data_IF_415097679562
#
_entry.id   IF_415097679562
#
_cell.length_a   1.000
_cell.length_b   1.000
_cell.length_c   1.000
_cell.angle_alpha   90.00
_cell.angle_beta   90.00
_cell.angle_gamma   90.00
#
_symmetry.space_group_name_H-M   'P 1'
#
loop_
_entity.id
_entity.type
_entity.pdbx_description
1 polymer ?
#
# COMPACT_ATOMS: atom_id res chain seq x y z
N UNK A 1 15.04 15.62 -5.42
CA UNK A 1 15.17 14.70 -6.97
C UNK A 1 14.50 13.61 -6.42
N UNK A 2 13.52 13.13 -7.29
CA UNK A 2 12.77 11.68 -7.16
C UNK A 2 13.45 11.06 -7.93
N UNK A 3 13.95 9.43 -7.53
CA UNK A 3 14.56 8.48 -8.22
C UNK A 3 13.28 7.76 -8.83
N UNK A 4 14.11 6.98 -10.01
CA UNK A 4 13.41 6.16 -10.84
C UNK A 4 12.43 5.33 -9.80
N UNK A 5 12.99 5.18 -8.71
CA UNK A 5 12.68 3.73 -7.84
C UNK A 5 11.16 4.32 -6.65
N UNK A 6 11.51 5.84 -7.05
CA UNK A 6 9.74 6.98 -5.91
C UNK A 6 9.07 7.00 -7.46
N UNK A 7 9.45 7.12 -8.24
CA UNK A 7 8.33 7.48 -9.27
C UNK A 7 7.77 5.85 -9.46
N UNK A 8 8.57 4.87 -9.76
CA UNK A 8 7.74 3.64 -9.47
C UNK A 8 6.94 3.36 -8.86
N UNK A 9 6.94 3.22 -7.46
CA UNK A 9 6.75 3.49 -6.18
C UNK A 9 5.15 4.42 -5.88
N UNK A 10 5.41 5.57 -6.49
CA UNK A 10 4.45 6.07 -7.07
C UNK A 10 3.19 5.72 -7.62
N UNK A 11 3.28 5.48 -8.99
CA UNK A 11 2.63 4.58 -9.91
C UNK A 11 2.14 3.32 -9.17
N UNK A 12 2.54 3.09 -8.88
CA UNK A 12 2.35 1.50 -7.99
C UNK A 12 1.09 2.40 -7.21
N UNK A 13 1.15 3.07 -5.94
CA UNK A 13 0.06 3.04 -5.40
C UNK A 13 -0.74 4.37 -5.74
N UNK A 14 -0.80 4.53 -7.22
CA UNK A 14 -1.52 5.15 -7.29
C UNK A 14 -3.04 4.84 -8.20
N UNK A 15 -2.12 3.52 -8.97
CA UNK A 15 -2.58 1.89 -9.58
C UNK A 15 -3.66 1.36 -8.43
N UNK A 16 -3.10 1.02 -7.17
CA UNK A 16 -3.83 0.62 -6.55
C UNK A 16 -4.55 0.89 -5.87
N UNK A 17 -4.91 2.31 -5.49
CA UNK A 17 -5.75 3.57 -5.16
C UNK A 17 -6.95 3.68 -6.54
N UNK A 18 -6.88 3.40 -7.95
CA UNK A 18 -7.07 3.65 -8.88
C UNK A 18 -8.39 2.25 -8.73
N UNK A 19 -7.67 0.55 -8.88
CA UNK A 19 -8.18 -0.54 -8.63
C UNK A 19 -9.32 0.07 -7.45
N UNK A 20 -9.06 0.16 -6.18
CA UNK A 20 -9.74 -0.05 -5.03
C UNK A 20 -11.03 1.10 -5.35
N UNK A 21 -11.02 1.82 -5.38
CA UNK A 21 -11.78 2.59 -5.48
C UNK A 21 -13.09 2.51 -7.18
N UNK A 22 -12.30 1.98 -7.83
CA UNK A 22 -12.92 1.00 -8.75
C UNK A 22 -13.69 -0.65 -8.67
N UNK A 23 -13.18 -1.04 -7.54
CA UNK A 23 -14.00 -2.15 -6.73
C UNK A 23 -15.00 -1.72 -6.14
N UNK A 24 -14.77 -0.71 -5.31
CA UNK A 24 -15.81 0.45 -4.59
C UNK A 24 -17.26 0.45 -5.38
N UNK A 25 -16.94 0.74 -6.74
CA UNK A 25 -18.09 1.07 -7.89
C UNK A 25 -18.56 -0.47 -8.15
N UNK A 26 -17.90 -1.26 -8.20
CA UNK A 26 -18.53 -2.85 -8.96
C UNK A 26 -19.13 -3.37 -7.51
N UNK A 27 -18.83 -2.94 -6.43
CA UNK A 27 -19.86 -3.82 -5.50
C UNK A 27 -21.45 -3.35 -4.89
N UNK A 28 -21.99 -4.02 -5.14
CA UNK A 28 -23.26 -4.13 -4.78
C UNK A 28 -23.59 -2.85 -3.21
N UNK A 29 -24.44 -2.12 -3.74
CA UNK A 29 -24.83 -1.25 -2.41
C UNK A 29 -25.29 -1.69 -1.36
N UNK A 30 -24.21 -0.95 -0.15
CA UNK A 30 -24.56 -1.89 1.16
C UNK A 30 -25.82 -2.35 1.50
N UNK A 31 -26.59 -3.63 1.97
CA UNK A 31 -27.52 -3.93 2.06
C UNK A 31 -27.21 -3.88 4.14
N UNK A 32 -26.88 -3.65 4.53
CA UNK A 32 -26.35 -3.91 6.02
C UNK A 32 -24.92 -3.31 6.28
N UNK A 33 -25.23 -2.91 7.58
CA UNK A 33 -24.17 -1.98 8.45
C UNK A 33 -22.80 -2.93 8.31
N UNK A 34 -22.44 -3.95 8.21
CA UNK A 34 -21.18 -5.07 8.14
C UNK A 34 -20.86 -4.68 6.82
N UNK A 35 -21.51 -4.41 5.93
CA UNK A 35 -21.41 -4.24 4.29
C UNK A 35 -20.67 -3.05 3.87
N UNK A 36 -21.83 -2.00 4.78
CA UNK A 36 -21.55 -0.40 4.61
C UNK A 36 -19.77 -0.25 5.50
N UNK A 37 -19.69 -0.68 6.34
CA UNK A 37 -18.27 -0.54 7.18
C UNK A 37 -16.65 -1.33 5.84
N UNK A 38 -17.54 -2.27 5.41
CA UNK A 38 -16.22 -2.72 4.53
C UNK A 38 -15.77 -1.83 3.34
N UNK A 39 -17.21 -1.24 2.80
CA UNK A 39 -17.30 -0.41 1.37
C UNK A 39 -16.49 1.17 1.96
N UNK A 40 -16.84 1.58 3.69
CA UNK A 40 -16.15 2.65 3.90
C UNK A 40 -14.62 2.21 4.55
N UNK A 41 -13.79 0.76 4.49
CA UNK A 41 -12.72 0.76 4.79
C UNK A 41 -11.66 0.63 3.76
N UNK A 42 -12.55 0.29 2.55
CA UNK A 42 -12.26 0.29 1.23
C UNK A 42 -11.54 1.68 0.35
N UNK A 43 -12.96 2.42 0.49
CA UNK A 43 -12.91 3.86 0.47
C UNK A 43 -11.53 4.59 0.93
N UNK A 44 -11.67 4.24 2.59
CA UNK A 44 -10.39 5.04 3.20
C UNK A 44 -9.09 4.85 2.34
N UNK A 45 -8.65 2.75 2.91
CA UNK A 45 -7.61 2.67 1.87
C UNK A 45 -7.33 3.64 0.67
N UNK A 46 -8.66 3.37 0.07
CA UNK A 46 -8.36 4.26 -1.94
C UNK A 46 -7.46 5.53 -1.45
N UNK A 47 -8.41 6.47 -0.65
CA UNK A 47 -8.06 7.40 -0.32
C UNK A 47 -6.64 7.94 0.56
N UNK A 48 -6.22 6.79 1.47
CA UNK A 48 -4.49 7.07 1.67
C UNK A 48 -4.12 6.54 0.90
N UNK A 49 -3.97 5.26 -0.15
CA UNK A 49 -3.07 5.28 -0.87
C UNK A 49 -2.71 6.03 -1.93
N UNK A 50 -4.06 6.99 -2.46
CA UNK A 50 -3.81 8.77 -3.58
C UNK A 50 -3.22 9.20 -3.04
N UNK A 51 -3.33 9.77 -1.21
CA UNK A 51 -2.38 10.32 -0.22
C UNK A 51 -0.66 10.26 -0.42
N UNK A 52 -0.99 8.97 0.08
CA UNK A 52 0.56 8.34 -0.44
C UNK A 52 0.89 8.75 -1.40
N UNK A 53 0.48 8.54 -2.73
CA UNK A 53 0.93 9.16 -3.95
C UNK A 53 1.57 10.08 -4.17
N UNK A 54 0.38 11.14 -3.37
CA UNK A 54 0.59 12.57 -3.79
C UNK A 54 1.78 13.17 -2.94
N UNK A 55 1.55 12.66 -1.31
CA UNK A 55 2.50 13.25 -0.43
C UNK A 55 3.45 12.29 -0.10
N UNK A 56 4.63 12.79 -0.14
CA UNK A 56 6.18 11.28 0.25
C UNK A 56 6.41 11.21 1.68
N UNK A 57 5.85 12.40 2.78
CA UNK A 57 6.20 12.43 3.75
C UNK A 57 5.14 10.75 4.41
N UNK A 58 3.74 10.58 4.35
CA UNK A 58 2.79 10.17 4.79
C UNK A 58 3.10 8.55 4.02
N UNK A 59 3.97 8.35 2.78
CA UNK A 59 3.94 7.05 2.10
C UNK A 59 4.41 5.89 2.66
N UNK A 60 5.30 5.95 3.75
CA UNK A 60 5.72 4.87 4.34
C UNK A 60 4.84 4.60 5.53
N UNK A 61 3.73 5.40 6.13
CA UNK A 61 2.83 5.03 7.21
C UNK A 61 1.87 3.99 6.60
N UNK A 62 1.00 4.86 5.30
CA UNK A 62 0.65 3.93 4.49
C UNK A 62 0.30 3.41 3.86
N UNK A 63 1.43 2.48 3.32
CA UNK A 63 2.46 1.33 2.90
C UNK A 63 2.24 0.68 4.04
N UNK A 64 2.60 0.70 5.50
CA UNK A 64 2.95 0.17 6.80
C UNK A 64 1.30 -0.44 6.63
N UNK A 65 0.45 0.59 7.11
CA UNK A 65 -1.15 0.41 7.62
C UNK A 65 -1.97 -0.78 6.38
N UNK A 66 -1.53 -0.16 5.04
CA UNK A 66 -1.77 -1.20 3.68
C UNK A 66 -1.75 -2.41 4.33
N UNK A 67 -0.20 -2.76 4.17
CA UNK A 67 0.52 -4.23 4.90
C UNK A 67 -0.37 -4.68 6.14
N UNK A 68 -0.40 -4.06 6.85
CA UNK A 68 -0.83 -4.69 7.91
C UNK A 68 -2.84 -5.10 7.80
N UNK A 69 -3.59 -4.17 6.90
CA UNK A 69 -5.02 -4.50 6.29
C UNK A 69 -4.94 -5.77 5.87
N UNK A 70 -3.98 -6.02 4.97
CA UNK A 70 -4.33 -7.16 3.87
C UNK A 70 -3.99 -8.17 4.78
N UNK A 71 -2.72 -8.45 5.35
CA UNK A 71 -2.15 -9.42 6.48
C UNK A 71 -3.14 -9.76 7.40
N UNK A 72 -3.66 -8.90 8.11
CA UNK A 72 -5.12 -9.26 8.60
C UNK A 72 -5.81 -9.91 7.82
N UNK A 73 -6.38 -9.41 6.54
CA UNK A 73 -7.33 -9.84 5.98
C UNK A 73 -7.25 -11.35 5.57
N UNK A 74 -6.06 -11.63 5.03
CA UNK A 74 -5.33 -12.97 4.86
C UNK A 74 -5.32 -13.62 5.77
N UNK A 75 -4.90 -13.87 7.00
CA UNK A 75 -4.50 -14.46 8.42
C UNK A 75 -6.34 -14.90 8.72
N UNK A 76 -7.44 -13.85 8.73
CA UNK A 76 -8.99 -14.17 8.77
C UNK A 76 -9.40 -14.73 7.72
N UNK A 77 -9.36 -15.08 6.61
CA UNK A 77 -9.98 -15.50 5.51
C UNK A 77 -9.21 -17.07 5.36
N UNK A 78 -8.13 -17.46 6.02
CA UNK A 78 -7.47 -18.64 6.27
C UNK A 78 -7.76 -19.36 7.45
N UNK A 79 -8.16 -18.39 8.53
CA UNK A 79 -8.55 -18.97 9.68
C UNK A 79 -10.04 -19.35 10.07
N UNK A 80 -10.98 -18.98 8.65
CA UNK A 80 -12.53 -19.07 9.02
C UNK A 80 -12.55 -20.59 7.61
N UNK A 81 -13.41 -21.48 8.47
CA UNK A 81 -13.34 -22.64 7.85
C UNK A 81 -14.76 -22.55 6.46
N UNK A 82 -14.95 -22.67 5.61
CA UNK A 82 -15.60 -22.40 4.36
C UNK A 82 -15.43 -20.94 3.71
N UNK A 83 -14.28 -20.47 4.33
CA UNK A 83 -14.03 -18.81 2.70
C UNK A 83 -14.07 -19.79 1.05
N UNK A 84 -14.76 -19.78 0.44
CA UNK A 84 -14.67 -19.94 -0.44
C UNK A 84 -14.70 -18.78 -2.00
N UNK A 85 -13.82 -18.22 -1.49
CA UNK A 85 -14.13 -16.86 -1.91
C UNK A 85 -12.34 -17.05 -2.87
N UNK A 86 -11.79 -17.36 -3.41
CA UNK A 86 -10.48 -17.59 -4.46
C UNK A 86 -9.91 -16.30 -4.59
N UNK A 87 -10.99 -15.94 -5.44
CA UNK A 87 -10.76 -14.67 -6.17
C UNK A 87 -10.62 -13.16 -4.95
N UNK A 88 -11.16 -12.89 -3.92
CA UNK A 88 -10.95 -12.27 -3.49
C UNK A 88 -9.92 -12.08 -2.77
N UNK A 89 -9.41 -13.37 -2.17
CA UNK A 89 -8.04 -14.04 -1.33
C UNK A 89 -6.39 -13.35 -2.46
N UNK A 90 -7.23 -14.23 -3.84
CA UNK A 90 -6.03 -13.58 -5.20
C UNK A 90 -5.83 -11.94 -4.95
N UNK A 91 -6.76 -11.15 -4.84
CA UNK A 91 -6.67 -9.89 -5.25
C UNK A 91 -5.86 -9.37 -3.74
N UNK A 92 -6.30 -9.61 -2.73
CA UNK A 92 -5.48 -9.34 -1.75
C UNK A 92 -4.08 -9.57 -1.54
N UNK A 93 -3.90 -10.69 -1.94
CA UNK A 93 -2.52 -11.17 -2.44
C UNK A 93 -1.56 -10.83 -3.37
N UNK A 94 -2.20 -10.37 -4.28
CA UNK A 94 -1.86 -9.34 -5.05
C UNK A 94 -1.42 -7.76 -4.92
N UNK A 95 -2.37 -7.27 -3.79
CA UNK A 95 -2.19 -6.38 -3.07
C UNK A 95 -1.31 -6.35 -2.03
N UNK A 96 -0.83 -7.35 -1.30
CA UNK A 96 0.41 -7.46 -0.58
C UNK A 96 1.40 -6.95 -1.23
N UNK A 97 1.52 -8.14 -2.54
CA UNK A 97 3.03 -7.89 -3.01
C UNK A 97 3.32 -6.86 -4.04
N UNK A 98 2.20 -6.00 -4.01
CA UNK A 98 1.71 -4.87 -4.70
C UNK A 98 3.13 -3.53 -3.55
N UNK A 99 2.44 -3.81 -2.57
CA UNK A 99 2.61 -3.20 -1.00
C UNK A 99 4.20 -3.29 -0.82
N UNK A 100 4.34 -4.58 -0.42
CA UNK A 100 5.79 -5.02 -0.46
C UNK A 100 7.02 -4.13 -1.43
N UNK A 101 6.07 -4.70 -2.95
CA UNK A 101 7.33 -4.05 -3.60
C UNK A 101 6.97 -2.47 -3.86
N UNK A 102 6.50 -2.21 -3.10
CA UNK A 102 6.08 -0.15 -3.02
C UNK A 102 7.31 0.16 -1.57
N UNK A 103 7.44 -1.10 -0.65
CA UNK A 103 8.20 -0.62 0.83
C UNK A 103 9.58 -1.09 0.17
N UNK A 104 9.88 -2.12 -0.67
CA UNK A 104 10.85 -2.47 -1.02
C UNK A 104 11.97 -1.40 -2.15
N UNK A 105 10.98 -0.46 -2.82
CA UNK A 105 11.96 0.63 -3.56
C UNK A 105 11.60 1.58 -2.87
N UNK A 106 11.18 1.94 -1.68
CA UNK A 106 10.92 3.17 -1.11
C UNK A 106 13.13 2.63 -0.25
N UNK A 107 12.42 1.47 0.53
CA UNK A 107 13.55 1.37 1.60
C UNK A 107 14.85 1.67 0.40
N UNK A 108 14.97 0.82 -0.81
CA UNK A 108 16.28 0.53 -1.57
C UNK A 108 16.32 2.38 -1.97
N UNK A 109 15.29 3.25 -1.87
CA UNK A 109 15.76 5.02 -2.54
C UNK A 109 16.33 5.28 -1.33
N UNK A 110 15.63 4.97 0.25
CA UNK A 110 16.17 5.62 1.46
C UNK A 110 17.81 5.10 1.98
N UNK A 111 18.04 4.23 1.26
CA UNK A 111 19.25 3.60 1.53
C UNK A 111 20.29 4.09 0.74
N UNK A 112 20.15 4.33 -0.78
CA UNK A 112 20.42 5.37 -1.74
C UNK A 112 21.00 6.55 -1.26
N UNK A 113 19.98 7.49 -0.64
CA UNK A 113 19.97 8.46 -0.12
C UNK A 113 20.92 8.65 1.26
N UNK A 114 20.87 8.02 1.90
CA UNK A 114 21.69 7.54 3.11
C UNK A 114 22.82 7.40 2.75
N UNK A 115 23.80 6.66 1.63
CA UNK A 115 25.28 6.62 1.39
C UNK A 115 25.63 7.58 0.65
N UNK A 116 24.52 8.38 -0.13
CA UNK A 116 24.94 9.76 -0.73
C UNK A 116 25.25 10.72 0.44
N UNK A 117 24.80 10.86 1.35
CA UNK A 117 25.00 12.01 2.27
C UNK A 117 26.13 11.51 3.49
N UNK A 118 26.61 10.21 3.70
CA UNK A 118 27.70 9.71 4.37
C UNK A 118 28.73 9.80 3.37
N UNK A 119 28.43 9.92 2.16
CA UNK A 119 29.63 10.47 1.08
C UNK A 119 30.02 11.97 0.75
N UNK A 120 29.20 12.54 1.72
CA UNK A 120 29.46 13.99 1.34
C UNK A 120 29.51 14.27 2.52
N UNK A 121 29.39 14.17 3.69
CA UNK A 121 30.00 14.55 5.00
C UNK A 121 31.48 14.52 4.98
N UNK A 122 32.63 15.91 5.21
CA UNK A 122 33.84 15.77 5.28
C UNK A 122 34.28 15.04 5.88
N UNK A 123 34.97 14.38 5.89
CA UNK A 123 36.41 13.74 7.30
C UNK A 123 36.34 15.40 7.25
N UNK A 124 35.94 15.82 8.66
CA UNK A 124 36.72 17.05 9.07
C UNK A 124 37.74 16.41 10.15
N UNK A 125 38.55 16.63 8.85
CA UNK A 125 40.46 15.84 9.56
C UNK A 125 40.64 16.45 10.53
N UNK A 126 40.37 15.63 11.97
CA UNK A 126 41.36 15.87 13.24
C UNK A 126 43.27 15.18 13.39
#
# INVERSE_FOLDING_TARGET
MDTFSEHVARAILFAAAVIALFVLQVLPSADGVLLLHHQVLIALLGVALLGAALFRPIRPAVVAVGLLSQAGFVASALAMPGFSATTVLYLNLAGLAALLLVGFLLLRSARQQARWEGLSAPQRGT
#
